data_IF_241335202616
#
_entry.id   IF_241335202616
#
_cell.length_a   1.000
_cell.length_b   1.000
_cell.length_c   1.000
_cell.angle_alpha   90.00
_cell.angle_beta   90.00
_cell.angle_gamma   90.00
#
_symmetry.space_group_name_H-M   'P 1'
#
loop_
_entity.id
_entity.type
_entity.pdbx_description
1 polymer ?
#
# COMPACT_ATOMS: atom_id res chain seq x y z
N UNK A 1 -9.98 5.52 10.27
CA UNK A 1 -9.44 5.29 9.17
C UNK A 1 -9.94 4.36 7.82
N UNK A 2 -9.51 5.23 6.54
CA UNK A 2 -9.94 4.60 5.66
C UNK A 2 -9.09 3.52 4.82
N UNK A 3 -9.71 2.49 4.33
CA UNK A 3 -8.66 1.27 3.66
C UNK A 3 -7.43 1.82 2.86
N UNK A 4 -7.83 2.79 1.94
CA UNK A 4 -6.99 3.88 1.12
C UNK A 4 -5.92 4.33 2.03
N UNK A 5 -6.12 4.28 3.34
CA UNK A 5 -5.20 5.21 4.02
C UNK A 5 -4.12 4.09 4.95
N UNK A 6 -4.92 3.07 5.04
CA UNK A 6 -4.07 1.77 5.51
C UNK A 6 -2.91 1.00 4.64
N UNK A 7 -3.71 1.10 3.53
CA UNK A 7 -2.68 0.48 2.19
C UNK A 7 -1.49 1.39 2.21
N UNK A 8 -2.05 2.67 1.77
CA UNK A 8 -0.88 3.83 1.64
C UNK A 8 -0.29 3.93 2.95
N UNK A 9 -0.32 3.84 4.01
CA UNK A 9 1.04 3.02 5.12
C UNK A 9 1.44 2.26 4.99
N UNK A 10 0.97 1.07 4.30
CA UNK A 10 1.75 0.36 4.66
C UNK A 10 2.51 -0.31 3.42
N UNK A 11 1.95 0.30 1.97
CA UNK A 11 3.44 0.52 1.24
C UNK A 11 4.68 1.32 1.40
N UNK A 12 4.36 2.96 2.28
CA UNK A 12 5.51 3.38 3.34
C UNK A 12 6.18 2.79 4.09
N UNK A 13 5.75 1.73 4.75
CA UNK A 13 6.34 0.80 5.55
C UNK A 13 7.16 -0.15 4.84
N UNK A 14 6.47 -0.77 3.80
CA UNK A 14 7.53 -1.26 3.09
C UNK A 14 8.56 -1.08 1.69
N UNK A 15 8.12 0.24 1.78
CA UNK A 15 10.16 1.03 0.77
C UNK A 15 10.65 1.26 2.05
N UNK A 16 10.15 1.33 3.25
CA UNK A 16 11.16 1.86 4.28
C UNK A 16 11.63 0.37 4.90
N UNK A 17 11.54 -0.55 5.00
CA UNK A 17 11.93 -2.10 5.11
C UNK A 17 12.97 -2.13 3.69
N UNK A 18 12.85 -1.68 2.72
CA UNK A 18 13.69 -1.87 1.30
C UNK A 18 14.93 -1.09 1.60
N UNK A 19 14.78 0.31 2.40
CA UNK A 19 15.72 0.76 2.38
C UNK A 19 16.78 0.52 3.69
N UNK A 20 16.20 -0.24 4.55
CA UNK A 20 16.68 -0.94 5.53
C UNK A 20 17.54 -2.10 5.60
N UNK A 21 16.91 -2.86 4.08
CA UNK A 21 17.79 -4.44 3.53
C UNK A 21 18.95 -3.70 3.33
N UNK A 22 19.49 -2.50 2.39
CA UNK A 22 20.89 -2.37 1.93
C UNK A 22 21.59 -1.45 2.95
N UNK A 23 21.35 -1.62 4.40
CA UNK A 23 22.18 -0.90 5.64
C UNK A 23 22.87 -1.64 6.23
N UNK A 24 24.28 -1.95 6.29
CA UNK A 24 25.69 -2.93 6.53
C UNK A 24 25.26 -3.39 7.75
N UNK A 25 24.54 -2.27 9.10
CA UNK A 25 24.53 -2.15 10.52
C UNK A 25 23.54 -3.58 10.69
N UNK A 26 22.93 -3.71 9.82
CA UNK A 26 21.64 -4.49 9.76
C UNK A 26 21.43 -6.31 9.63
N UNK A 27 23.11 -6.34 8.83
CA UNK A 27 23.54 -8.01 8.07
C UNK A 27 22.85 -8.84 9.04
N UNK A 28 22.96 -8.72 10.22
CA UNK A 28 22.23 -10.20 11.48
C UNK A 28 20.64 -9.54 11.52
N UNK A 29 20.06 -8.86 10.75
CA UNK A 29 18.96 -8.92 11.06
C UNK A 29 18.17 -9.15 9.92
N UNK A 30 18.64 -9.57 9.03
CA UNK A 30 18.01 -9.13 7.17
C UNK A 30 16.82 -10.74 7.19
N UNK A 31 17.20 -11.62 7.87
CA UNK A 31 16.20 -12.63 7.54
C UNK A 31 15.45 -12.22 8.69
N UNK A 32 15.09 -11.31 9.63
CA UNK A 32 13.60 -10.73 10.75
C UNK A 32 13.03 -9.55 9.60
N UNK A 33 13.73 -8.81 8.99
CA UNK A 33 13.55 -7.41 8.07
C UNK A 33 12.44 -8.22 6.82
N UNK A 34 13.03 -9.29 6.22
CA UNK A 34 12.12 -10.36 5.17
C UNK A 34 11.13 -10.77 5.68
N UNK A 35 10.82 -11.20 6.82
CA UNK A 35 9.94 -11.73 7.82
C UNK A 35 8.85 -10.94 7.88
N UNK A 36 9.36 -9.71 8.31
CA UNK A 36 8.03 -8.28 8.21
C UNK A 36 7.97 -7.86 6.92
N UNK A 37 8.59 -7.88 5.64
CA UNK A 37 8.20 -7.88 4.60
C UNK A 37 6.88 -8.80 4.16
N UNK A 38 7.41 -9.89 4.21
CA UNK A 38 6.51 -11.06 4.13
C UNK A 38 5.16 -10.72 5.10
N UNK A 39 5.36 -10.44 5.94
CA UNK A 39 4.28 -10.41 6.94
C UNK A 39 3.09 -8.95 6.64
N UNK A 40 3.82 -8.42 6.02
CA UNK A 40 2.92 -7.06 5.41
C UNK A 40 2.46 -6.78 4.13
N UNK A 41 3.21 -7.71 3.67
CA UNK A 41 2.27 -8.26 1.74
C UNK A 41 1.21 -9.06 2.30
N UNK A 42 1.24 -10.01 3.17
CA UNK A 42 0.00 -11.03 3.87
C UNK A 42 -0.79 -10.28 3.87
N UNK A 43 -0.46 -9.35 5.02
CA UNK A 43 -1.81 -8.00 5.48
C UNK A 43 -2.26 -7.13 4.60
N UNK A 44 -1.10 -6.28 3.19
CA UNK A 44 -1.89 -5.93 2.40
C UNK A 44 -2.54 -6.45 1.55
N UNK A 45 -2.75 -8.17 1.13
CA UNK A 45 -3.55 -8.98 0.46
C UNK A 45 -4.76 -9.16 1.04
N UNK A 46 -4.48 -9.60 2.06
CA UNK A 46 -6.22 -9.67 3.50
C UNK A 46 -6.91 -8.26 3.28
N UNK A 47 -6.02 -7.27 3.14
CA UNK A 47 -7.03 -6.15 3.06
C UNK A 47 -7.32 -5.95 1.93
N UNK A 48 -7.05 -6.12 0.68
CA UNK A 48 -7.24 -6.03 -0.57
C UNK A 48 -8.78 -7.01 -1.25
N UNK A 49 -8.42 -8.04 -0.60
CA UNK A 49 -9.34 -9.19 -1.00
C UNK A 49 -11.04 -8.70 0.20
N UNK A 50 -10.77 -7.85 0.97
CA UNK A 50 -12.16 -7.22 1.49
C UNK A 50 -12.81 -6.42 1.04
N UNK A 51 -14.41 -7.22 0.67
CA UNK A 51 -15.44 -6.62 -0.71
C UNK A 51 -14.99 -5.02 -0.67
N UNK A 52 -14.72 -4.57 -1.17
CA UNK A 52 -14.94 -3.22 -2.04
C UNK A 52 -16.71 -2.23 -1.82
N UNK A 53 -16.93 -1.51 -1.30
CA UNK A 53 -17.80 -0.38 -1.73
C UNK A 53 -17.75 0.84 -0.85
N UNK A 54 -16.53 1.95 -2.04
CA UNK A 54 -16.24 2.91 -1.46
C UNK A 54 -16.78 4.27 -2.41
N UNK A 55 -17.93 4.60 -1.99
CA UNK A 55 -18.98 5.47 -2.70
C UNK A 55 -17.54 7.18 -2.00
N UNK A 56 -16.69 6.86 -1.49
CA UNK A 56 -16.12 8.69 -1.43
C UNK A 56 -15.11 8.49 -2.94
N UNK A 57 -15.10 9.18 -3.88
CA UNK A 57 -14.92 9.09 -5.14
C UNK A 57 -13.70 10.35 -4.69
N UNK A 58 -12.03 9.89 -4.54
CA UNK A 58 -11.04 10.49 -4.85
C UNK A 58 -10.61 10.70 -6.06
N UNK A 59 -10.27 11.53 -7.05
CA UNK A 59 -9.54 11.38 -7.71
C UNK A 59 -8.53 10.64 -7.99
N UNK A 60 -8.16 9.32 -8.78
CA UNK A 60 -7.05 7.97 -8.76
C UNK A 60 -5.98 9.18 -9.68
N UNK A 61 -4.69 9.90 -9.28
CA UNK A 61 -4.25 10.36 -10.17
C UNK A 61 -3.34 9.64 -11.29
N UNK A 62 -3.59 8.29 -11.27
CA UNK A 62 -3.11 6.98 -12.14
C UNK A 62 -3.69 6.39 -13.08
N UNK A 63 -5.33 6.80 -12.79
CA UNK A 63 -6.14 6.54 -13.67
C UNK A 63 -6.61 7.18 -14.51
N UNK A 64 -6.99 7.31 -15.88
CA UNK A 64 -7.08 8.40 -16.87
C UNK A 64 -8.36 8.86 -16.32
N UNK A 65 -8.66 10.20 -16.21
CA UNK A 65 -9.81 10.96 -15.86
C UNK A 65 -10.99 10.11 -16.87
N UNK A 66 -11.90 9.62 -16.37
CA UNK A 66 -13.02 9.20 -17.08
C UNK A 66 -13.95 9.87 -17.40
N UNK A 67 -14.11 10.78 -17.70
CA UNK A 67 -15.78 11.62 -18.10
C UNK A 67 -16.20 12.54 -16.31
N UNK A 68 -16.28 13.68 -16.90
CA UNK A 68 -16.95 14.51 -15.72
C UNK A 68 -18.45 14.53 -15.28
N UNK A 69 -18.36 14.63 -13.97
CA UNK A 69 -19.46 13.91 -13.07
C UNK A 69 -20.58 14.62 -12.99
N UNK A 70 -20.79 15.92 -13.65
CA UNK A 70 -21.76 17.06 -13.76
C UNK A 70 -22.30 16.93 -15.31
N UNK A 71 -21.84 16.66 -15.96
CA UNK A 71 -22.16 16.68 -17.53
C UNK A 71 -21.86 15.43 -18.68
N UNK A 72 -21.23 14.43 -17.97
CA UNK A 72 -21.32 13.08 -18.31
C UNK A 72 -20.48 12.85 -20.02
N UNK A 73 -19.87 13.43 -20.20
CA UNK A 73 -18.46 13.24 -21.32
C UNK A 73 -17.25 13.50 -20.56
#
# INVERSE_FOLDING_TARGET
MKKSEVIYDLEQIYSRLESLKTSTCLNNSQTEIERIKQSISDIKSKISFGVTYSITGRDNPTLPKSTCRFCGK
#
